data_IF_709506760528
#
_entry.id   IF_709506760528
#
_cell.length_a   1.000
_cell.length_b   1.000
_cell.length_c   1.000
_cell.angle_alpha   90.00
_cell.angle_beta   90.00
_cell.angle_gamma   90.00
#
_symmetry.space_group_name_H-M   'P 1'
#
loop_
_entity.id
_entity.type
_entity.pdbx_description
1 polymer ?
#
# COMPACT_ATOMS: atom_id res chain seq x y z
N UNK A 1 1.32 -10.88 -3.95
CA UNK A 1 0.56 -10.16 -4.55
C UNK A 1 0.60 -8.67 -4.61
N UNK A 2 0.14 -7.59 -6.13
CA UNK A 2 0.30 -6.66 -6.25
C UNK A 2 -0.61 -5.96 -5.89
N UNK A 3 -1.17 -4.59 -5.68
CA UNK A 3 -1.89 -3.47 -5.62
C UNK A 3 -1.54 -2.49 -6.16
N UNK A 4 -2.18 -2.07 -7.09
CA UNK A 4 -1.85 -0.86 -8.10
C UNK A 4 -2.84 0.16 -7.69
N UNK A 5 -2.01 1.10 -7.48
CA UNK A 5 -2.74 2.31 -7.11
C UNK A 5 -2.27 3.29 -8.05
N UNK A 6 -3.30 3.86 -9.30
CA UNK A 6 -3.27 4.80 -10.21
C UNK A 6 -3.15 4.18 -11.65
N UNK A 7 -3.27 4.53 -12.68
CA UNK A 7 -2.59 4.01 -13.94
C UNK A 7 -1.75 3.47 -14.56
N UNK A 8 -0.75 4.50 -14.29
CA UNK A 8 0.41 4.21 -14.53
C UNK A 8 1.19 3.48 -13.66
N UNK A 9 1.07 3.28 -12.53
CA UNK A 9 1.57 2.02 -12.04
C UNK A 9 1.02 0.40 -12.68
N UNK A 10 -0.08 0.89 -12.83
CA UNK A 10 -0.60 -0.72 -13.72
C UNK A 10 -0.05 -0.42 -14.80
N UNK A 11 0.24 0.11 -15.61
CA UNK A 11 0.82 0.33 -17.02
C UNK A 11 2.19 -0.45 -17.12
N UNK A 12 2.93 0.18 -16.59
CA UNK A 12 4.55 -0.37 -16.34
C UNK A 12 4.13 -1.83 -15.60
N UNK A 13 3.28 -2.16 -15.11
CA UNK A 13 3.85 -3.84 -14.21
C UNK A 13 3.06 -4.54 -15.02
N UNK A 14 2.14 -4.51 -15.81
CA UNK A 14 1.24 -5.47 -16.18
C UNK A 14 1.94 -6.37 -17.40
N UNK A 15 3.07 -5.81 -17.91
CA UNK A 15 3.87 -6.41 -18.96
C UNK A 15 4.54 -7.21 -18.37
N UNK A 16 5.30 -7.44 -17.20
CA UNK A 16 5.88 -8.80 -16.58
C UNK A 16 5.44 -9.42 -15.27
N UNK A 17 4.30 -8.88 -14.78
CA UNK A 17 4.02 -8.66 -13.57
C UNK A 17 2.09 -9.09 -13.78
N UNK A 18 1.47 -9.16 -14.60
CA UNK A 18 -0.54 -9.06 -15.32
C UNK A 18 -1.10 -10.13 -14.21
N UNK A 19 -0.09 -11.27 -14.05
CA UNK A 19 -0.68 -13.07 -13.25
C UNK A 19 -0.61 -11.78 -11.51
N UNK A 20 0.08 -11.15 -11.34
CA UNK A 20 0.26 -10.97 -9.83
C UNK A 20 -0.33 -9.93 -9.26
N UNK A 21 -1.31 -9.23 -10.19
CA UNK A 21 -1.65 -7.70 -10.21
C UNK A 21 -3.52 -8.50 -9.55
N UNK A 22 -3.70 -8.07 -8.33
CA UNK A 22 -4.61 -8.58 -7.72
C UNK A 22 -6.14 -7.11 -7.68
N UNK A 23 -5.37 -6.16 -7.49
CA UNK A 23 -6.58 -4.82 -7.54
C UNK A 23 -5.71 -3.61 -7.87
N UNK A 24 -6.40 -2.89 -9.17
CA UNK A 24 -5.73 -1.28 -9.65
C UNK A 24 -7.04 -0.82 -9.12
N UNK A 25 -6.89 0.57 -8.45
CA UNK A 25 -7.53 1.66 -8.49
C UNK A 25 -7.24 2.91 -9.52
N UNK A 26 -8.07 3.20 -10.50
CA UNK A 26 -8.02 4.14 -11.28
C UNK A 26 -8.12 5.70 -10.98
N UNK A 27 -7.75 6.78 -11.40
CA UNK A 27 -8.09 8.30 -11.68
C UNK A 27 -7.58 8.83 -10.19
N UNK A 28 -6.42 8.10 -9.45
CA UNK A 28 -5.76 9.12 -8.40
C UNK A 28 -4.87 9.62 -8.78
N UNK A 29 -4.97 11.02 -8.32
CA UNK A 29 -4.10 11.54 -9.00
C UNK A 29 -4.43 13.23 -10.10
N UNK A 30 -6.11 12.93 -10.28
CA UNK A 30 -6.67 13.86 -11.33
C UNK A 30 -7.09 15.52 -10.44
N UNK A 31 -7.43 14.85 -8.97
CA UNK A 31 -7.56 15.24 -7.94
C UNK A 31 -6.52 15.52 -7.39
N UNK A 32 -6.52 16.81 -6.10
CA UNK A 32 -5.61 16.70 -4.80
C UNK A 32 -5.79 15.08 -4.15
N UNK A 33 -4.97 14.10 -3.87
CA UNK A 33 -5.39 13.17 -2.85
C UNK A 33 -6.16 13.40 -1.68
N UNK A 34 -7.23 13.02 -1.82
CA UNK A 34 -7.47 12.97 0.45
C UNK A 34 -7.46 11.89 0.77
N UNK A 35 -7.77 12.05 2.16
CA UNK A 35 -7.93 10.42 3.16
C UNK A 35 -9.35 9.74 2.39
N UNK A 36 -10.18 9.93 2.14
CA UNK A 36 -11.32 9.38 1.67
C UNK A 36 -10.42 8.53 0.51
N UNK A 37 -10.33 9.01 -0.78
CA UNK A 37 -9.32 8.17 -1.79
C UNK A 37 -8.55 7.31 -0.86
N UNK A 38 -7.55 7.52 -0.25
CA UNK A 38 -7.08 6.14 0.81
C UNK A 38 -7.62 5.22 1.43
N UNK A 39 -8.86 5.53 2.28
CA UNK A 39 -9.57 4.77 2.95
C UNK A 39 -10.21 3.97 1.68
N UNK A 40 -10.86 4.43 1.12
CA UNK A 40 -11.37 3.41 0.12
C UNK A 40 -10.45 2.59 -0.93
N UNK A 41 -9.07 2.72 -0.81
CA UNK A 41 -7.77 2.35 -0.97
C UNK A 41 -7.83 1.09 -0.40
N UNK A 42 -7.57 1.30 1.04
CA UNK A 42 -7.30 0.18 2.32
C UNK A 42 -8.45 -0.76 1.89
N UNK A 43 -9.98 -0.52 2.24
CA UNK A 43 -10.75 -0.99 2.16
C UNK A 43 -11.09 -1.87 1.15
N UNK A 44 -10.93 -1.70 -0.26
CA UNK A 44 -10.25 -2.35 -1.43
C UNK A 44 -9.49 -3.80 -1.11
N UNK A 45 -8.26 -3.41 -0.22
CA UNK A 45 -7.37 -4.01 -0.08
C UNK A 45 -7.68 -5.19 1.00
N UNK A 46 -8.40 -4.88 1.79
CA UNK A 46 -8.69 -5.52 3.13
C UNK A 46 -9.76 -6.42 2.44
N UNK A 47 -10.75 -6.05 1.37
CA UNK A 47 -11.65 -6.32 1.25
C UNK A 47 -11.46 -7.46 -0.45
N UNK A 48 -9.96 -7.31 -0.25
CA UNK A 48 -9.55 -8.41 -1.31
C UNK A 48 -9.63 -10.09 -1.10
N UNK A 49 -9.66 -9.58 -0.15
CA UNK A 49 -9.68 -11.84 -0.02
C UNK A 49 -8.42 -12.52 0.36
N UNK A 50 -7.37 -11.72 0.45
CA UNK A 50 -5.96 -12.33 0.09
C UNK A 50 -5.64 -11.78 1.63
N UNK A 51 -5.27 -12.94 2.32
CA UNK A 51 -4.85 -12.65 3.41
C UNK A 51 -2.91 -12.66 2.66
N UNK A 52 -2.21 -12.07 3.99
CA UNK A 52 -1.30 -11.47 4.22
C UNK A 52 -0.29 -11.33 5.21
N UNK A 53 0.63 -11.98 5.03
CA UNK A 53 1.90 -11.87 6.58
C UNK A 53 2.24 -10.40 6.80
N UNK A 54 2.64 -10.41 5.81
CA UNK A 54 3.50 -8.79 4.93
C UNK A 54 3.02 -7.97 4.60
N UNK A 55 2.86 -6.85 4.67
CA UNK A 55 2.77 -6.03 3.35
C UNK A 55 3.53 -4.79 3.51
N UNK A 56 4.20 -4.40 2.05
CA UNK A 56 5.00 -3.16 1.65
C UNK A 56 4.19 -2.13 0.72
N UNK A 57 4.76 -1.04 1.53
CA UNK A 57 4.26 -0.14 0.31
C UNK A 57 5.02 0.90 0.44
N UNK A 58 5.35 0.86 -1.21
CA UNK A 58 6.17 1.40 -2.24
C UNK A 58 5.74 3.14 -2.42
N UNK A 59 6.76 4.07 -2.00
CA UNK A 59 6.51 5.17 -2.89
C UNK A 59 7.29 6.35 -2.64
N UNK A 60 7.51 7.47 -3.53
CA UNK A 60 8.50 7.88 -3.46
C UNK A 60 8.48 9.15 -2.87
N UNK A 61 9.58 8.92 -1.75
CA UNK A 61 9.27 10.03 -0.60
C UNK A 61 10.44 11.29 -1.36
N UNK A 62 9.29 12.58 -1.14
CA UNK A 62 9.92 13.92 -1.59
C UNK A 62 11.38 14.30 -0.93
N UNK A 63 12.23 14.57 -1.50
CA UNK A 63 13.66 14.60 -0.71
C UNK A 63 13.57 16.40 -0.86
N UNK A 64 14.00 16.63 -2.77
CA UNK A 64 14.07 17.94 -3.08
C UNK A 64 12.79 18.69 -4.18
N UNK A 65 13.03 19.28 -4.45
CA UNK A 65 12.51 19.80 -5.88
C UNK A 65 12.89 19.41 -6.88
N UNK A 66 13.94 18.79 -6.96
CA UNK A 66 15.08 17.69 -8.46
C UNK A 66 15.26 16.68 -7.95
N UNK A 67 14.69 16.00 -6.76
CA UNK A 67 14.72 14.69 -6.34
C UNK A 67 13.82 14.27 -5.22
N UNK A 68 13.45 12.76 -5.88
CA UNK A 68 12.54 11.92 -4.77
C UNK A 68 13.66 10.40 -4.66
N UNK A 69 13.06 9.75 -3.67
CA UNK A 69 14.17 8.28 -3.26
C UNK A 69 12.52 7.79 -3.07
N UNK A 70 12.87 6.23 -3.81
CA UNK A 70 11.80 5.59 -3.77
C UNK A 70 11.93 4.45 -2.09
N UNK A 71 11.42 4.35 -1.93
CA UNK A 71 11.13 4.32 -0.45
C UNK A 71 10.24 3.06 -0.02
N UNK A 72 10.42 2.02 0.84
CA UNK A 72 9.37 1.64 1.42
C UNK A 72 9.11 1.45 2.82
N UNK A 73 7.63 1.41 2.68
CA UNK A 73 7.27 1.07 4.79
C UNK A 73 6.79 0.05 4.65
N UNK A 74 7.22 -0.59 5.62
CA UNK A 74 6.79 -2.42 5.97
C UNK A 74 5.51 -2.05 7.09
N UNK A 75 4.00 -2.95 7.04
CA UNK A 75 3.14 -2.67 7.65
C UNK A 75 2.95 -4.42 8.37
N UNK A 76 2.77 -4.41 9.26
CA UNK A 76 2.36 -5.77 9.87
C UNK A 76 0.92 -5.79 10.04
N UNK A 77 0.52 -7.59 9.70
CA UNK A 77 -1.49 -7.34 9.72
C UNK A 77 -1.64 -7.23 11.46
N UNK A 78 -2.64 -6.56 11.90
CA UNK A 78 -2.86 -6.61 13.01
C UNK A 78 -2.73 -7.82 13.84
N UNK A 79 -2.81 -9.45 13.34
CA UNK A 79 -2.82 -10.56 13.94
C UNK A 79 -1.08 -10.41 14.94
N UNK A 80 -0.34 -10.29 13.84
CA UNK A 80 0.95 -10.11 14.08
C UNK A 80 1.31 -9.01 15.10
N UNK A 81 1.17 -7.29 15.49
CA UNK A 81 0.88 -6.31 15.73
C UNK A 81 0.25 -7.41 17.63
N UNK A 82 -0.80 -7.58 17.55
CA UNK A 82 -1.19 -8.28 18.89
C UNK A 82 -0.29 -9.39 19.35
N UNK A 83 0.00 -9.96 18.51
CA UNK A 83 1.01 -11.07 18.98
C UNK A 83 2.77 -10.78 19.27
N UNK A 84 2.58 -8.53 19.07
CA UNK A 84 4.05 -8.71 19.78
C UNK A 84 4.39 -8.30 21.47
N UNK A 85 5.30 -9.20 21.89
CA UNK A 85 5.67 -9.18 23.27
C UNK A 85 5.68 -7.54 23.92
N UNK A 86 5.75 -6.95 22.94
CA UNK A 86 6.46 -5.57 23.49
C UNK A 86 4.67 -4.55 24.01
N UNK A 87 3.68 -5.19 23.10
CA UNK A 87 2.57 -4.24 23.56
C UNK A 87 2.03 -4.67 24.86
N UNK A 88 2.15 -5.91 25.57
CA UNK A 88 2.53 -6.31 26.85
C UNK A 88 2.45 -4.86 27.89
N UNK A 89 3.98 -4.26 27.12
CA UNK A 89 4.48 -3.32 28.00
C UNK A 89 3.27 -1.66 28.33
N UNK A 90 2.85 -1.92 27.75
CA UNK A 90 1.71 -0.85 27.37
C UNK A 90 0.46 -1.19 27.69
N UNK A 91 -0.09 -2.01 28.39
CA UNK A 91 -0.88 -2.85 29.59
C UNK A 91 -0.89 -2.21 30.68
N UNK A 92 -0.15 -1.16 31.05
CA UNK A 92 0.20 -0.72 32.31
C UNK A 92 -0.27 0.62 32.51
#
# INVERSE_FOLDING_TARGET
KIACIGDKSRAGLQRLFASDILLSGSEIGRAPPTFEDASIAAEAIANSGYDYDQLEIIFNRFKTVVSYETSKVSLLPLETIKKNEKLTAYDS
#
